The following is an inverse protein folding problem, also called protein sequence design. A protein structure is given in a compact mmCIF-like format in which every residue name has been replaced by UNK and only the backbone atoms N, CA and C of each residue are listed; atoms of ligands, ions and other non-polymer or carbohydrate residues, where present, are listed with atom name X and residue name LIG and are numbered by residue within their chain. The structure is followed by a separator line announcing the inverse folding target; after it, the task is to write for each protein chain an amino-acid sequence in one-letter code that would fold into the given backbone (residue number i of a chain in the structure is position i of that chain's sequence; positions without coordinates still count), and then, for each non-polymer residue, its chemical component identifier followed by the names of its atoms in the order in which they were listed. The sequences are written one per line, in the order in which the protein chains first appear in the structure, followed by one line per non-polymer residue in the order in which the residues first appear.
data_IF_799377719233
#
_entry.id   IF_799377719233
#
_cell.length_a   1.000
_cell.length_b   1.000
_cell.length_c   1.000
_cell.angle_alpha   90.00
_cell.angle_beta   90.00
_cell.angle_gamma   90.00
#
_symmetry.space_group_name_H-M   'P 1'
#
loop_
_entity.id
_entity.type
_entity.pdbx_description
1 polymer ?
#
# COMPACT_ATOMS: atom_id res chain seq x y z
N UNK A 1 -23.46 -10.81 0.55
CA UNK A 1 -24.10 -9.40 -0.10
C UNK A 1 -23.21 -8.90 -1.25
N UNK A 2 -23.19 -9.16 -2.15
CA UNK A 2 -22.05 -8.56 -3.43
C UNK A 2 -22.92 -7.09 -3.19
N UNK A 3 -22.38 -5.97 -2.70
CA UNK A 3 -22.34 -5.10 -3.35
C UNK A 3 -21.47 -4.41 -4.86
N UNK A 4 -22.76 -4.12 -5.46
CA UNK A 4 -21.72 -3.85 -6.66
C UNK A 4 -21.26 -2.34 -6.95
N UNK A 5 -19.95 -2.14 -6.84
CA UNK A 5 -19.48 -0.95 -7.16
C UNK A 5 -19.65 -0.27 -8.16
N UNK A 6 -20.19 0.89 -8.51
CA UNK A 6 -19.66 1.46 -10.11
C UNK A 6 -18.11 1.48 -10.32
N UNK A 7 -17.97 1.97 -11.82
CA UNK A 7 -16.88 1.99 -12.25
C UNK A 7 -16.17 2.70 -11.78
N UNK A 8 -16.81 4.31 -11.48
CA UNK A 8 -15.99 5.23 -11.04
C UNK A 8 -15.63 5.26 -9.68
N UNK A 9 -16.43 4.76 -8.65
CA UNK A 9 -15.82 4.57 -7.19
C UNK A 9 -15.07 3.31 -7.25
N UNK A 10 -15.22 2.56 -8.13
CA UNK A 10 -13.85 1.54 -8.03
C UNK A 10 -12.44 1.92 -8.46
N UNK A 11 -12.56 3.09 -9.50
CA UNK A 11 -11.70 3.71 -10.12
C UNK A 11 -10.88 4.88 -8.70
N UNK A 12 -12.17 5.31 -8.27
CA UNK A 12 -11.12 6.62 -7.17
C UNK A 12 -10.73 5.45 -6.06
N UNK A 13 -11.56 4.66 -5.52
CA UNK A 13 -10.83 3.58 -4.77
C UNK A 13 -9.50 3.01 -4.58
N UNK A 14 -9.05 2.57 -6.14
CA UNK A 14 -8.16 1.96 -6.88
C UNK A 14 -7.48 3.03 -6.70
N UNK A 15 -7.36 4.49 -6.95
CA UNK A 15 -6.70 5.33 -7.31
C UNK A 15 -5.97 5.52 -5.23
N UNK A 16 -6.94 5.80 -4.72
CA UNK A 16 -6.87 6.07 -3.00
C UNK A 16 -5.50 4.47 -2.60
N UNK A 17 -6.13 3.67 -2.97
CA UNK A 17 -5.58 2.78 -2.49
C UNK A 17 -3.68 2.28 -3.00
N UNK A 18 -3.69 2.88 -4.27
CA UNK A 18 -1.78 3.44 -4.86
C UNK A 18 -1.84 3.97 -3.97
N UNK A 19 -2.66 5.47 -3.37
CA UNK A 19 -2.06 6.73 -3.19
C UNK A 19 -0.93 6.22 -1.44
N UNK A 20 -2.28 5.30 -0.77
CA UNK A 20 -1.56 4.60 0.57
C UNK A 20 -0.36 3.82 0.41
N UNK A 21 -0.28 3.28 -0.39
CA UNK A 21 0.92 2.26 -0.80
C UNK A 21 2.28 2.90 -0.98
N UNK A 22 1.56 4.20 -1.91
CA UNK A 22 3.22 5.22 -1.69
C UNK A 22 3.95 5.32 -0.68
N UNK A 23 2.65 5.99 -0.03
CA UNK A 23 3.42 6.60 1.53
C UNK A 23 3.79 5.55 2.21
N UNK A 24 2.92 4.45 2.42
CA UNK A 24 3.48 3.69 3.42
C UNK A 24 4.99 3.10 2.83
N UNK A 25 5.56 2.73 1.58
CA UNK A 25 7.13 2.92 0.80
C UNK A 25 7.99 4.13 1.00
N UNK A 26 7.77 5.12 1.27
CA UNK A 26 7.75 6.64 1.69
C UNK A 26 8.55 6.56 2.88
N UNK A 27 7.70 6.65 3.81
CA UNK A 27 7.62 6.09 5.47
C UNK A 27 8.76 4.76 5.84
N UNK A 28 8.77 3.93 4.64
CA UNK A 28 9.60 2.92 5.20
C UNK A 28 10.87 3.10 4.59
N UNK A 29 11.23 3.85 3.50
CA UNK A 29 12.20 4.07 3.03
C UNK A 29 12.93 5.25 4.09
N UNK A 30 12.17 6.45 4.44
CA UNK A 30 12.25 7.43 5.69
C UNK A 30 12.81 6.56 7.11
N UNK A 31 12.12 5.69 7.43
CA UNK A 31 12.32 4.94 8.47
C UNK A 31 13.81 4.15 8.69
N UNK A 32 13.85 3.54 7.21
CA UNK A 32 14.94 2.39 7.31
C UNK A 32 16.08 3.80 6.55
N UNK A 33 16.39 4.61 6.16
CA UNK A 33 17.53 5.27 6.10
C UNK A 33 17.91 6.34 7.13
N UNK A 34 17.15 5.88 8.10
CA UNK A 34 17.35 6.69 9.64
C UNK A 34 17.93 5.62 10.41
N UNK A 35 17.98 3.95 9.85
CA UNK A 35 18.52 3.29 10.58
C UNK A 35 20.06 2.93 9.61
N UNK A 36 21.36 3.04 10.82
CA UNK A 36 22.64 2.76 10.12
C UNK A 36 22.52 0.95 10.24
N UNK A 37 23.34 0.87 8.69
CA UNK A 37 23.59 -0.88 8.22
C UNK A 37 24.09 -1.74 9.44
N UNK A 38 24.58 -0.84 10.29
CA UNK A 38 24.92 -2.29 10.84
C UNK A 38 23.80 -2.77 11.98
N UNK A 39 23.16 -1.68 12.09
CA UNK A 39 21.56 -2.15 13.50
C UNK A 39 20.47 -2.78 12.77
N UNK A 40 20.29 -3.68 13.69
CA UNK A 40 18.54 -4.50 12.61
C UNK A 40 17.67 -2.94 12.35
N UNK A 41 17.15 -3.59 11.36
CA UNK A 41 16.10 -2.16 11.45
C UNK A 41 15.02 -2.70 11.86
N UNK A 42 14.21 -1.40 12.05
CA UNK A 42 13.12 -1.32 12.91
C UNK A 42 11.70 -2.08 12.09
N UNK A 43 10.99 -2.74 13.16
CA UNK A 43 10.18 -3.81 12.54
C UNK A 43 9.01 -3.28 12.26
N UNK A 44 8.75 -1.95 11.86
CA UNK A 44 7.94 -0.83 11.43
C UNK A 44 8.06 -0.65 9.99
N UNK A 45 9.42 -0.89 9.54
CA UNK A 45 9.50 -1.13 8.33
C UNK A 45 8.95 -2.00 7.55
N UNK A 46 9.03 -3.07 7.91
CA UNK A 46 8.70 -4.53 6.98
C UNK A 46 6.84 -4.43 7.30
N UNK A 47 6.83 -4.26 8.37
CA UNK A 47 5.05 -3.35 8.52
C UNK A 47 4.44 -2.88 7.62
N UNK A 48 5.21 -2.28 7.16
CA UNK A 48 4.86 -0.59 6.36
C UNK A 48 5.04 -1.17 4.86
N UNK A 49 5.73 -2.16 4.43
CA UNK A 49 6.20 -2.73 2.94
C UNK A 49 5.56 -3.82 2.72
N UNK A 50 4.61 -4.54 3.81
CA UNK A 50 3.52 -5.09 3.84
C UNK A 50 2.48 -4.87 3.64
N UNK A 51 1.99 -3.44 4.50
CA UNK A 51 1.02 -2.91 4.32
C UNK A 51 0.56 -1.96 2.46
N UNK A 52 2.21 -1.88 2.16
CA UNK A 52 2.18 -1.43 0.82
C UNK A 52 1.36 -2.17 -0.19
N UNK A 53 2.16 -3.45 0.44
CA UNK A 53 1.98 -4.79 -0.89
C UNK A 53 0.36 -5.10 -0.75
N UNK A 54 -0.48 -5.07 0.42
CA UNK A 54 -1.36 -5.46 0.55
C UNK A 54 -2.63 -4.41 -0.13
N UNK A 55 -1.97 -2.88 -0.19
CA UNK A 55 -2.63 -2.25 -1.16
C UNK A 55 -3.06 -2.17 -2.13
N UNK A 56 -1.22 -2.24 -3.22
CA UNK A 56 -1.81 -2.82 -4.44
C UNK A 56 -2.16 -4.05 -4.92
N UNK A 57 -2.19 -5.50 -4.17
CA UNK A 57 -3.05 -6.38 -4.19
C UNK A 57 -4.76 -6.24 -4.16
N UNK A 58 -5.24 -5.01 -3.33
CA UNK A 58 -6.32 -4.95 -3.43
C UNK A 58 -7.28 -4.00 -4.75
N UNK A 59 -5.32 -2.98 -5.25
CA UNK A 59 -5.94 -2.11 -5.58
C UNK A 59 -5.85 -2.87 -7.47
N UNK A 60 -5.29 -4.05 -7.12
CA UNK A 60 -5.51 -5.07 -8.60
C UNK A 60 -6.63 -5.79 -8.83
N UNK A 61 -7.20 -6.16 -7.66
CA UNK A 61 -8.46 -7.03 -7.52
C UNK A 61 -9.19 -5.80 -7.93
N UNK A 62 -9.46 -4.82 -7.79
CA UNK A 62 -10.21 -3.45 -8.08
C UNK A 62 -10.51 -3.58 -9.65
N UNK A 63 -8.98 -3.19 -10.34
CA UNK A 63 -8.66 -3.31 -11.42
C UNK A 63 -9.36 -4.47 -12.96
N UNK A 64 -9.19 -5.83 -12.33
CA UNK A 64 -9.49 -6.83 -12.37
C UNK A 64 -11.14 -7.19 -12.96
N UNK A 65 -11.77 -6.17 -11.54
CA UNK A 65 -12.96 -6.49 -11.67
C UNK A 65 -13.89 -5.44 -11.82
N UNK A 66 -13.78 -4.45 -12.47
CA UNK A 66 -13.96 -3.14 -13.37
C UNK A 66 -13.72 -3.05 -15.37
#
# INVERSE_FOLDING_TARGET
MTTTIDAATANLLRSRLLDLARRQDELAAYEAAATPYWKPQAPAVHGRRTAADVLRAEADRLLDAS
#
